data_IF_042799441412
#
_entry.id   IF_042799441412
#
_cell.length_a   1.000
_cell.length_b   1.000
_cell.length_c   1.000
_cell.angle_alpha   90.00
_cell.angle_beta   90.00
_cell.angle_gamma   90.00
#
_symmetry.space_group_name_H-M   'P 1'
#
loop_
_entity.id
_entity.type
_entity.pdbx_description
1 polymer ?
#
# COMPACT_ATOMS: atom_id res chain seq x y z
N UNK A 1 -41.77 -11.41 19.79
CA UNK A 1 -42.14 -11.39 18.41
C UNK A 1 -41.50 -13.63 17.99
N UNK A 2 -42.69 -14.00 17.78
CA UNK A 2 -42.29 -15.01 17.59
C UNK A 2 -41.82 -16.18 16.46
N UNK A 3 -41.11 -16.99 16.85
CA UNK A 3 -39.82 -17.21 15.66
C UNK A 3 -39.89 -18.69 15.34
N UNK A 4 -40.86 -19.52 16.43
CA UNK A 4 -41.15 -21.02 16.44
C UNK A 4 -42.53 -21.15 17.05
N UNK A 5 -43.21 -21.86 16.17
CA UNK A 5 -44.87 -22.80 16.53
C UNK A 5 -44.50 -23.86 16.72
N UNK A 6 -45.40 -24.00 18.11
CA UNK A 6 -45.47 -25.69 18.21
C UNK A 6 -46.06 -26.36 17.54
N UNK A 7 -45.94 -27.53 17.17
CA UNK A 7 -46.46 -28.63 16.63
C UNK A 7 -48.35 -28.83 16.41
N UNK A 8 -48.66 -28.06 18.13
CA UNK A 8 -50.30 -27.76 18.25
C UNK A 8 -50.96 -27.07 18.01
N UNK A 9 -49.76 -25.98 17.10
CA UNK A 9 -50.29 -24.62 16.73
C UNK A 9 -50.95 -23.60 17.68
N UNK A 10 -50.70 -24.08 18.88
CA UNK A 10 -50.99 -23.45 20.07
C UNK A 10 -50.16 -22.19 20.62
N UNK A 11 -48.93 -22.80 21.11
CA UNK A 11 -47.83 -21.98 21.77
C UNK A 11 -46.58 -21.47 20.53
N UNK A 12 -46.64 -20.12 21.01
CA UNK A 12 -45.62 -19.54 19.98
C UNK A 12 -44.44 -19.17 20.99
N UNK A 13 -43.17 -19.16 20.41
CA UNK A 13 -41.84 -19.26 21.42
C UNK A 13 -41.09 -18.13 20.48
N UNK A 14 -40.16 -17.55 20.81
CA UNK A 14 -39.12 -16.60 20.32
C UNK A 14 -37.75 -17.61 21.25
N UNK A 15 -37.45 -18.15 20.43
CA UNK A 15 -36.19 -18.84 20.77
C UNK A 15 -34.94 -19.16 19.59
N UNK A 16 -35.02 -18.03 18.51
CA UNK A 16 -34.00 -17.99 17.96
C UNK A 16 -33.15 -16.55 17.61
N UNK A 17 -32.09 -16.38 18.35
CA UNK A 17 -31.38 -15.48 18.44
C UNK A 17 -30.17 -15.13 17.59
N UNK A 18 -30.14 -13.94 17.34
CA UNK A 18 -28.51 -13.21 16.28
C UNK A 18 -27.35 -12.30 17.85
N UNK A 19 -26.72 -12.65 18.08
CA UNK A 19 -25.66 -12.83 18.98
C UNK A 19 -24.49 -11.72 18.15
N UNK A 20 -24.35 -10.85 18.85
CA UNK A 20 -23.19 -10.41 18.38
C UNK A 20 -22.30 -9.19 19.57
N UNK A 21 -20.97 -9.05 19.59
CA UNK A 21 -19.89 -7.99 20.16
C UNK A 21 -20.42 -6.70 19.74
N UNK A 22 -21.03 -6.21 18.67
CA UNK A 22 -21.06 -5.27 17.60
C UNK A 22 -22.62 -5.00 17.70
N UNK A 23 -23.56 -5.02 18.29
CA UNK A 23 -25.07 -4.27 17.94
C UNK A 23 -25.30 -3.29 16.98
N UNK A 24 -24.56 -2.51 17.16
CA UNK A 24 -24.45 -0.96 16.69
C UNK A 24 -24.29 -1.16 15.01
N UNK A 25 -23.40 -2.12 14.63
CA UNK A 25 -23.49 -2.51 12.79
C UNK A 25 -24.57 -3.07 12.54
N UNK A 26 -25.41 -3.60 13.38
CA UNK A 26 -26.89 -4.06 12.79
C UNK A 26 -27.80 -3.39 12.62
N UNK A 27 -28.77 -3.09 11.83
CA UNK A 27 -30.31 -2.48 12.06
C UNK A 27 -31.17 -3.58 11.59
N UNK A 28 -32.52 -2.97 11.12
CA UNK A 28 -33.28 -4.09 10.79
C UNK A 28 -33.85 -4.92 11.05
N UNK A 29 -33.95 -5.30 12.84
CA UNK A 29 -34.51 -6.36 13.18
C UNK A 29 -35.89 -6.91 13.25
N UNK A 30 -36.25 -7.83 11.93
CA UNK A 30 -37.18 -8.35 11.31
C UNK A 30 -37.70 -9.67 11.63
N UNK A 31 -39.09 -10.42 11.68
CA UNK A 31 -39.34 -11.25 11.57
C UNK A 31 -40.14 -11.47 10.10
N UNK A 32 -39.79 -12.23 9.13
CA UNK A 32 -40.27 -12.61 7.69
C UNK A 32 -41.78 -13.12 7.91
N UNK A 33 -43.03 -12.38 7.63
CA UNK A 33 -44.17 -13.10 8.16
C UNK A 33 -44.78 -13.71 7.04
N UNK A 34 -43.99 -13.26 5.46
CA UNK A 34 -45.18 -14.31 4.46
C UNK A 34 -43.83 -14.91 3.66
N UNK A 35 -43.12 -16.09 4.33
CA UNK A 35 -42.61 -17.14 3.72
C UNK A 35 -42.88 -18.34 4.04
N UNK A 36 -43.62 -19.14 2.81
CA UNK A 36 -43.80 -20.10 2.75
C UNK A 36 -42.83 -21.54 2.69
N UNK A 37 -42.25 -21.83 3.98
CA UNK A 37 -41.34 -23.27 4.06
C UNK A 37 -42.20 -24.25 4.96
N UNK A 38 -41.88 -25.14 4.49
CA UNK A 38 -42.56 -26.40 5.56
C UNK A 38 -41.70 -26.50 6.98
N UNK A 39 -41.59 -25.85 7.76
CA UNK A 39 -41.12 -25.14 8.65
C UNK A 39 -41.76 -24.42 9.82
N UNK A 40 -42.11 -25.15 11.10
CA UNK A 40 -42.25 -24.25 11.88
C UNK A 40 -41.49 -23.29 12.65
N UNK A 41 -40.75 -22.88 11.71
CA UNK A 41 -39.81 -21.58 12.46
C UNK A 41 -39.89 -20.29 11.29
N UNK A 42 -39.90 -19.23 11.75
CA UNK A 42 -40.11 -17.73 11.44
C UNK A 42 -38.22 -17.64 10.83
N UNK A 43 -38.64 -16.83 9.79
CA UNK A 43 -36.64 -16.46 9.22
C UNK A 43 -36.94 -15.10 9.90
N UNK A 44 -35.67 -14.78 10.95
CA UNK A 44 -35.09 -13.67 11.21
C UNK A 44 -34.26 -12.39 10.16
N UNK A 45 -34.49 -11.33 10.19
CA UNK A 45 -33.54 -11.02 9.39
C UNK A 45 -33.40 -9.82 10.13
N UNK A 46 -31.85 -9.72 9.90
CA UNK A 46 -31.37 -8.19 10.44
C UNK A 46 -29.88 -7.68 8.97
N UNK A 47 -29.85 -6.05 9.26
CA UNK A 47 -29.29 -5.52 8.29
C UNK A 47 -28.17 -4.98 8.66
N UNK A 48 -26.71 -5.81 7.71
CA UNK A 48 -25.43 -5.30 8.59
C UNK A 48 -25.30 -3.85 7.37
N UNK A 49 -24.71 -2.64 8.98
CA UNK A 49 -24.12 -1.38 8.11
C UNK A 49 -22.38 -1.99 8.10
N UNK A 50 -22.30 -1.99 6.69
CA UNK A 50 -21.12 -2.02 6.24
C UNK A 50 -20.58 -0.44 6.04
N UNK A 51 -19.00 0.17 6.44
CA UNK A 51 -18.55 0.95 6.00
C UNK A 51 -18.07 0.97 4.92
N UNK A 52 -17.44 1.27 3.87
CA UNK A 52 -16.09 1.26 2.92
C UNK A 52 -14.99 1.24 3.34
N UNK A 53 -14.45 0.22 2.98
CA UNK A 53 -13.20 0.30 3.72
C UNK A 53 -12.52 1.31 3.26
N UNK A 54 -11.94 2.22 4.77
CA UNK A 54 -10.96 3.17 3.85
C UNK A 54 -9.86 2.90 3.09
N UNK A 55 -9.68 3.54 1.97
CA UNK A 55 -9.16 3.33 0.96
C UNK A 55 -7.58 3.08 1.86
N UNK A 56 -6.94 2.08 1.36
CA UNK A 56 -5.75 1.21 1.26
C UNK A 56 -4.64 2.92 0.87
N UNK A 57 -3.66 2.78 1.66
CA UNK A 57 -2.42 3.58 1.62
C UNK A 57 -2.15 3.47 0.24
N UNK A 58 -1.87 3.96 -0.86
CA UNK A 58 -1.19 3.81 -2.43
C UNK A 58 0.11 3.13 -1.63
N UNK A 59 0.29 1.75 -2.17
CA UNK A 59 1.32 1.32 -2.09
C UNK A 59 2.23 1.53 -3.59
N UNK A 60 3.47 2.02 -3.12
CA UNK A 60 4.40 2.38 -4.20
C UNK A 60 4.79 1.29 -4.79
N UNK A 61 4.39 0.69 -5.91
CA UNK A 61 4.40 -0.44 -6.43
C UNK A 61 6.31 -0.08 -6.48
N UNK A 62 7.01 -1.24 -6.29
CA UNK A 62 8.47 -0.92 -6.48
C UNK A 62 8.84 -0.76 -7.74
N UNK A 63 7.80 -1.54 -8.64
CA UNK A 63 7.79 -1.10 -10.21
C UNK A 63 7.22 -0.60 -10.94
N UNK A 64 7.56 0.71 -10.72
CA UNK A 64 6.78 2.22 -11.61
C UNK A 64 7.15 1.86 -12.90
N UNK A 65 6.43 1.08 -13.67
CA UNK A 65 6.27 0.62 -14.94
C UNK A 65 6.68 1.76 -15.92
N UNK A 66 7.20 1.92 -16.76
CA UNK A 66 7.89 2.74 -17.44
C UNK A 66 6.46 3.20 -18.04
N UNK A 67 6.14 4.16 -18.41
CA UNK A 67 4.83 4.85 -19.31
C UNK A 67 5.81 4.26 -20.65
N UNK A 68 4.44 4.52 -21.71
CA UNK A 68 4.77 3.91 -23.01
C UNK A 68 5.90 5.25 -24.09
N UNK A 69 5.95 6.48 -23.62
CA UNK A 69 6.28 7.03 -24.55
C UNK A 69 8.22 7.17 -23.88
N UNK A 70 8.05 6.58 -22.42
CA UNK A 70 9.65 6.39 -21.78
C UNK A 70 10.54 5.28 -22.61
N UNK A 71 9.21 4.12 -22.33
CA UNK A 71 10.03 3.35 -23.54
C UNK A 71 10.30 3.40 -24.78
N UNK A 72 9.46 4.38 -25.58
CA UNK A 72 9.91 4.46 -27.02
C UNK A 72 11.44 5.70 -27.10
N UNK A 73 11.25 6.35 -26.32
CA UNK A 73 12.90 7.66 -26.23
C UNK A 73 13.63 6.47 -25.46
N UNK A 74 13.63 5.61 -24.44
CA UNK A 74 15.05 4.77 -24.20
C UNK A 74 15.33 3.82 -25.70
N UNK A 75 14.11 2.84 -26.12
CA UNK A 75 14.54 2.52 -27.63
C UNK A 75 15.17 3.67 -28.45
N UNK A 76 14.94 4.77 -28.85
CA UNK A 76 15.71 5.40 -29.91
C UNK A 76 16.73 6.03 -29.16
N UNK A 77 17.13 6.10 -27.90
CA UNK A 77 18.58 6.21 -27.84
C UNK A 77 19.37 5.09 -27.58
N UNK A 78 18.74 4.12 -27.26
CA UNK A 78 19.76 2.81 -27.41
C UNK A 78 19.77 2.10 -28.92
N UNK A 79 18.78 2.99 -29.39
CA UNK A 79 19.26 2.44 -31.42
C UNK A 79 20.61 3.17 -31.78
N UNK A 80 20.66 5.02 -31.08
CA UNK A 80 21.49 5.21 -31.35
C UNK A 80 23.13 5.33 -31.21
N UNK A 81 22.85 5.22 -29.46
CA UNK A 81 24.29 4.39 -28.85
C UNK A 81 24.67 3.34 -29.90
N UNK A 82 23.85 2.42 -30.19
CA UNK A 82 24.22 0.99 -30.71
C UNK A 82 24.47 0.98 -32.14
N UNK A 83 24.20 1.99 -32.81
CA UNK A 83 24.89 2.35 -34.09
C UNK A 83 26.00 1.71 -34.66
N UNK A 84 26.80 2.10 -33.80
CA UNK A 84 28.46 2.26 -34.16
C UNK A 84 29.27 1.09 -33.22
N UNK A 85 28.20 0.05 -32.44
CA UNK A 85 28.58 -0.69 -31.21
C UNK A 85 29.33 -2.00 -31.46
N UNK A 86 29.30 -2.47 -32.77
CA UNK A 86 30.27 -3.65 -33.16
C UNK A 86 31.79 -2.98 -33.54
N UNK A 87 31.67 -1.55 -34.23
CA UNK A 87 33.20 -1.05 -34.58
C UNK A 87 33.62 -1.17 -33.35
N UNK A 88 33.33 0.02 -32.39
CA UNK A 88 33.32 0.41 -31.22
C UNK A 88 33.85 -1.10 -30.07
N UNK A 89 33.07 -1.92 -30.06
CA UNK A 89 33.73 -2.98 -29.44
C UNK A 89 34.43 -3.93 -30.03
N UNK A 90 34.98 -3.96 -31.36
CA UNK A 90 35.97 -4.62 -31.98
C UNK A 90 36.69 -6.06 -31.26
N UNK A 91 37.63 -4.57 -30.90
CA UNK A 91 39.16 -5.06 -29.81
C UNK A 91 38.66 -6.02 -28.15
N UNK A 92 37.46 -5.40 -27.80
CA UNK A 92 37.03 -6.24 -26.98
C UNK A 92 37.02 -7.40 -26.58
N UNK A 93 36.48 -8.22 -25.67
CA UNK A 93 36.60 -9.36 -25.54
C UNK A 93 34.82 -9.43 -25.05
N UNK A 94 34.63 -10.82 -24.80
CA UNK A 94 33.05 -11.18 -24.76
C UNK A 94 32.64 -10.46 -23.78
N UNK A 95 33.55 -10.65 -22.72
CA UNK A 95 33.10 -9.99 -21.51
C UNK A 95 32.73 -8.75 -21.00
N UNK A 96 34.08 -7.96 -21.91
CA UNK A 96 33.77 -6.59 -21.80
C UNK A 96 32.55 -6.28 -22.71
N UNK A 97 32.39 -6.79 -23.72
CA UNK A 97 31.38 -6.71 -24.86
C UNK A 97 30.02 -6.36 -23.94
N UNK A 98 29.72 -7.81 -23.01
CA UNK A 98 28.27 -7.68 -22.29
C UNK A 98 28.78 -6.43 -21.48
N UNK A 99 29.36 -6.43 -20.72
CA UNK A 99 29.77 -5.10 -19.58
C UNK A 99 28.97 -4.05 -20.29
N UNK A 100 29.60 -3.81 -21.26
CA UNK A 100 29.68 -2.44 -22.29
C UNK A 100 28.14 -2.21 -22.55
N UNK A 101 27.02 -3.06 -23.21
CA UNK A 101 25.98 -3.19 -23.26
C UNK A 101 25.25 -3.39 -22.35
N UNK A 102 25.08 -4.02 -21.11
CA UNK A 102 24.65 -3.92 -19.79
C UNK A 102 24.73 -2.50 -19.29
N UNK A 103 25.93 -2.00 -19.27
CA UNK A 103 26.12 -0.51 -18.79
C UNK A 103 25.34 0.53 -19.88
N UNK A 104 25.41 0.31 -20.70
CA UNK A 104 24.79 1.54 -21.87
C UNK A 104 23.26 1.23 -21.40
N UNK A 105 22.49 0.40 -21.74
CA UNK A 105 21.25 0.08 -21.16
C UNK A 105 20.80 0.48 -19.95
N UNK A 106 21.39 -0.19 -18.75
CA UNK A 106 21.29 0.77 -17.74
C UNK A 106 21.78 1.95 -17.45
N UNK A 107 22.50 2.72 -18.20
CA UNK A 107 22.66 4.33 -18.42
C UNK A 107 21.62 5.22 -18.95
N UNK A 108 21.05 4.33 -19.85
CA UNK A 108 19.80 5.43 -20.82
C UNK A 108 18.75 5.18 -20.29
N UNK A 109 18.62 4.01 -19.58
CA UNK A 109 17.04 3.69 -18.90
C UNK A 109 16.95 4.65 -18.05
N UNK A 110 18.38 4.44 -16.67
CA UNK A 110 18.74 6.03 -15.52
C UNK A 110 18.41 6.92 -16.14
N UNK A 111 18.76 7.70 -17.38
CA UNK A 111 18.61 8.98 -17.60
C UNK A 111 17.13 9.18 -18.04
N UNK A 112 16.71 8.72 -18.94
CA UNK A 112 14.78 8.44 -19.46
C UNK A 112 13.96 8.08 -18.28
N UNK A 113 14.09 7.42 -17.17
CA UNK A 113 13.86 6.74 -16.27
C UNK A 113 13.46 7.93 -15.40
N UNK A 114 14.30 9.00 -14.99
CA UNK A 114 14.28 9.86 -13.73
C UNK A 114 14.11 11.09 -13.64
N UNK A 115 14.19 11.97 -13.31
CA UNK A 115 13.58 11.28 -12.04
C UNK A 115 12.57 11.56 -11.07
N UNK A 116 12.23 10.99 -10.38
CA UNK A 116 11.27 11.11 -9.07
C UNK A 116 11.77 13.01 -8.81
N UNK A 117 10.69 13.83 -9.09
CA UNK A 117 11.15 15.17 -8.36
C UNK A 117 11.78 14.94 -7.36
N UNK A 118 13.31 15.36 -6.53
CA UNK A 118 13.53 15.36 -5.71
C UNK A 118 12.90 16.13 -4.35
N UNK A 119 11.83 15.72 -4.61
CA UNK A 119 11.12 16.23 -3.03
C UNK A 119 11.74 16.33 -2.20
N UNK A 120 12.65 16.04 -2.21
CA UNK A 120 13.39 16.68 -0.84
C UNK A 120 14.68 17.90 -1.00
N UNK A 121 14.57 17.89 -2.46
CA UNK A 121 15.74 19.40 -2.52
C UNK A 121 15.67 20.81 -1.70
N UNK A 122 14.30 20.30 -1.11
CA UNK A 122 14.06 21.63 -0.06
C UNK A 122 14.65 21.30 1.00
N UNK A 123 14.61 19.96 1.40
CA UNK A 123 15.49 19.93 2.84
C UNK A 123 16.82 19.81 2.96
N UNK A 124 17.31 20.26 4.54
CA UNK A 124 19.15 20.60 4.04
C UNK A 124 19.64 19.75 4.68
N UNK A 125 20.52 19.55 4.55
CA UNK A 125 21.45 18.05 5.01
C UNK A 125 21.64 17.86 6.60
N UNK A 126 21.30 18.37 7.27
CA UNK A 126 20.96 18.21 8.68
C UNK A 126 19.45 17.48 8.56
N UNK A 127 18.09 18.35 7.99
CA UNK A 127 17.22 16.92 8.12
C UNK A 127 17.11 15.83 7.45
N UNK A 128 18.13 15.93 6.68
CA UNK A 128 18.18 14.26 6.15
C UNK A 128 19.17 13.11 6.61
N UNK A 129 19.67 13.47 7.44
CA UNK A 129 20.79 12.90 8.47
C UNK A 129 19.81 12.59 9.11
N UNK A 130 19.00 13.42 10.43
CA UNK A 130 18.06 13.33 11.62
C UNK A 130 16.95 12.43 10.80
N UNK A 131 16.11 12.54 9.17
CA UNK A 131 15.45 11.45 9.21
C UNK A 131 16.18 9.67 8.68
N UNK A 132 17.61 9.50 8.28
CA UNK A 132 17.97 8.77 8.53
C UNK A 132 18.38 7.63 10.06
N UNK A 133 19.12 9.22 10.71
CA UNK A 133 19.31 8.42 12.09
C UNK A 133 17.95 8.16 12.65
N UNK A 134 16.59 8.19 12.75
CA UNK A 134 15.30 7.50 13.23
C UNK A 134 14.95 6.62 12.05
N UNK A 135 15.30 6.63 11.30
CA UNK A 135 15.27 4.93 10.34
C UNK A 135 16.03 3.85 10.90
N UNK A 136 17.31 4.38 11.23
CA UNK A 136 18.39 3.25 12.16
C UNK A 136 17.86 2.94 13.69
N UNK A 137 17.45 4.08 14.01
CA UNK A 137 16.40 3.77 15.39
C UNK A 137 15.10 3.35 15.39
N UNK A 138 14.50 2.78 14.35
CA UNK A 138 13.39 1.93 13.80
C UNK A 138 13.50 0.71 14.03
N UNK A 139 15.12 0.48 12.86
CA UNK A 139 15.41 -0.86 12.32
C UNK A 139 16.03 -1.48 13.59
N UNK A 140 16.70 -0.85 14.67
CA UNK A 140 17.54 -1.53 15.72
C UNK A 140 16.36 -2.28 16.65
N UNK A 141 17.22 -3.47 17.43
CA UNK A 141 16.36 -4.04 18.06
C UNK A 141 16.43 -3.64 19.70
N UNK A 142 17.34 -2.88 19.74
CA UNK A 142 17.40 -2.34 21.00
C UNK A 142 16.33 -1.40 22.04
N UNK A 143 15.53 -2.16 22.57
CA UNK A 143 14.91 -1.91 23.37
C UNK A 143 14.53 -0.47 24.18
N UNK A 144 15.79 -0.60 24.96
CA UNK A 144 15.66 0.11 26.85
C UNK A 144 15.49 1.51 26.70
N UNK A 145 15.99 2.35 25.70
CA UNK A 145 15.87 3.74 25.23
C UNK A 145 14.79 3.90 23.94
N UNK A 146 14.71 3.19 23.14
CA UNK A 146 14.36 3.45 21.92
C UNK A 146 13.12 4.49 21.69
N UNK A 147 12.11 4.26 22.80
CA UNK A 147 11.16 5.38 22.58
C UNK A 147 11.50 6.80 22.96
N UNK A 148 12.32 7.03 24.28
CA UNK A 148 12.76 8.66 24.19
C UNK A 148 13.40 8.98 23.27
N UNK A 149 14.65 7.48 22.80
CA UNK A 149 15.27 8.04 21.57
C UNK A 149 14.48 8.77 20.51
N UNK A 150 13.32 8.24 19.92
CA UNK A 150 12.67 8.43 18.60
C UNK A 150 11.86 9.57 18.72
N UNK A 151 11.72 9.44 20.36
CA UNK A 151 10.80 11.09 20.63
C UNK A 151 11.68 12.38 20.68
N UNK A 152 12.87 11.75 20.96
CA UNK A 152 13.98 13.34 20.71
C UNK A 152 13.96 13.90 19.49
N UNK A 153 14.35 13.12 18.56
CA UNK A 153 14.68 12.76 16.94
C UNK A 153 13.25 13.30 16.12
N UNK A 154 12.35 12.68 16.54
CA UNK A 154 11.09 13.33 15.78
C UNK A 154 10.87 14.54 16.40
N UNK A 155 10.94 15.35 17.40
CA UNK A 155 10.95 16.54 18.04
C UNK A 155 12.14 17.59 17.20
N UNK A 156 13.78 16.94 16.84
CA UNK A 156 14.38 17.61 16.10
C UNK A 156 13.90 18.03 14.60
N UNK A 157 13.68 16.64 13.73
CA UNK A 157 13.24 16.69 12.22
C UNK A 157 11.77 17.54 12.43
N UNK A 158 10.93 17.75 13.23
CA UNK A 158 9.76 18.84 13.33
C UNK A 158 10.29 20.35 13.03
N UNK A 159 11.28 20.59 13.95
CA UNK A 159 12.01 21.69 13.95
C UNK A 159 12.99 22.07 12.88
N UNK A 160 13.77 21.14 12.28
CA UNK A 160 14.25 21.46 11.27
C UNK A 160 14.08 21.43 10.01
N UNK A 161 12.62 20.62 9.80
CA UNK A 161 11.11 21.00 8.86
C UNK A 161 11.36 21.90 8.78
N UNK A 162 10.91 23.05 9.99
CA UNK A 162 10.20 23.82 9.72
C UNK A 162 11.25 24.95 9.54
N UNK A 163 12.37 25.09 10.18
CA UNK A 163 13.58 25.61 9.67
C UNK A 163 13.86 25.77 8.09
N UNK A 164 13.84 24.88 6.81
CA UNK A 164 13.70 24.58 5.75
C UNK A 164 12.89 24.41 5.00
N UNK A 165 11.66 25.31 5.48
CA UNK A 165 10.25 25.50 4.90
C UNK A 165 10.53 27.03 4.91
N UNK A 166 10.92 27.78 5.49
CA UNK A 166 11.33 29.37 5.59
C UNK A 166 12.01 30.02 4.14
#
# INVERSE_FOLDING_TARGET
>A
MWTLISPDGKTKNEIDFITTNRASYFTNFSVIKRFNFNTNHRLIRAELKTYQPRKPRPRLDPAKKLGRQQIEQITIALRDEFADFKDSTRELGIQEKYNSFENTIKTQTKLIAKPKIDTTKWLSTNTTQLLEERKHFISASETRNRRKKLAKISKEIKESIRKDRK
#
